data_IF_187862250664
#
_entry.id   IF_187862250664
#
_cell.length_a   1.000
_cell.length_b   1.000
_cell.length_c   1.000
_cell.angle_alpha   90.00
_cell.angle_beta   90.00
_cell.angle_gamma   90.00
#
_symmetry.space_group_name_H-M   'P 1'
#
loop_
_entity.id
_entity.type
_entity.pdbx_description
1 polymer ?
#
# COMPACT_ATOMS: atom_id res chain seq x y z
N UNK A 1 -10.68 19.44 -17.32
CA UNK A 1 -9.91 18.32 -16.81
C UNK A 1 -8.76 19.10 -16.03
N UNK A 2 -8.75 20.38 -15.68
CA UNK A 2 -7.13 20.92 -15.38
C UNK A 2 -7.91 21.55 -14.02
N UNK A 3 -8.36 21.15 -12.92
CA UNK A 3 -8.63 22.11 -12.24
C UNK A 3 -8.76 21.38 -10.49
N UNK A 4 -7.63 20.42 -10.88
CA UNK A 4 -6.98 19.66 -9.36
C UNK A 4 -5.87 20.13 -8.69
N UNK A 5 -5.11 20.55 -9.94
CA UNK A 5 -3.84 20.63 -9.33
C UNK A 5 -3.46 21.82 -8.40
N UNK A 6 -4.19 22.15 -7.55
CA UNK A 6 -3.20 23.09 -6.35
C UNK A 6 -4.03 22.71 -5.15
N UNK A 7 -4.86 21.43 -5.12
CA UNK A 7 -5.11 20.87 -4.00
C UNK A 7 -4.42 20.62 -2.88
N UNK A 8 -4.86 20.28 -1.42
CA UNK A 8 -4.16 19.55 -0.43
C UNK A 8 -4.83 18.22 -0.87
N UNK A 9 -3.91 16.91 -1.18
CA UNK A 9 -4.16 15.85 -1.75
C UNK A 9 -4.99 15.31 -1.09
N UNK A 10 -5.15 15.10 0.50
CA UNK A 10 -5.92 14.82 1.24
C UNK A 10 -7.49 15.15 1.17
N UNK A 11 -7.86 16.04 0.16
CA UNK A 11 -9.42 16.57 0.33
C UNK A 11 -10.04 15.64 -0.85
N UNK A 12 -8.82 14.54 -1.64
CA UNK A 12 -9.54 13.90 -2.59
C UNK A 12 -10.17 12.35 -2.35
N UNK A 13 -11.52 12.05 -2.35
CA UNK A 13 -11.74 10.75 -1.84
C UNK A 13 -11.05 9.98 -1.99
N UNK A 14 -11.09 8.87 -0.95
CA UNK A 14 -9.91 7.78 -0.93
C UNK A 14 -10.34 6.90 -1.43
N UNK A 15 -9.42 5.71 -1.98
CA UNK A 15 -9.97 4.23 -1.98
C UNK A 15 -8.88 3.13 -1.75
N UNK A 16 -9.28 2.70 -0.17
CA UNK A 16 -8.55 1.78 0.05
C UNK A 16 -8.82 0.52 0.69
N UNK A 17 -7.70 -0.55 1.22
CA UNK A 17 -8.48 -1.99 1.49
C UNK A 17 -9.28 -2.30 2.14
N UNK A 18 -10.49 -2.38 2.47
CA UNK A 18 -11.47 -2.90 3.14
C UNK A 18 -10.60 -3.35 4.70
N UNK A 19 -9.44 -4.13 4.69
CA UNK A 19 -8.73 -4.57 6.05
C UNK A 19 -7.90 -4.79 5.89
N UNK A 20 -6.94 -4.86 6.92
CA UNK A 20 -5.21 -5.24 6.88
C UNK A 20 -4.46 -4.29 7.04
N UNK A 21 -3.16 -4.43 7.17
CA UNK A 21 -1.83 -3.76 7.51
C UNK A 21 -1.96 -2.29 6.44
N UNK A 22 -2.48 -2.35 5.44
CA UNK A 22 -2.21 -0.89 4.77
C UNK A 22 -3.52 -0.33 4.89
N UNK A 23 -4.54 -0.94 5.32
CA UNK A 23 -5.54 -0.17 5.74
C UNK A 23 -5.33 0.33 6.79
N UNK A 24 -4.57 0.05 8.19
CA UNK A 24 -4.78 0.49 9.71
C UNK A 24 -3.26 0.82 9.39
N UNK A 25 -2.58 1.22 8.08
CA UNK A 25 -1.31 2.05 8.46
C UNK A 25 -1.83 3.49 7.91
N UNK A 26 -2.62 3.31 6.54
CA UNK A 26 -3.42 4.51 5.91
C UNK A 26 -4.28 5.55 6.98
N UNK A 27 -4.91 4.44 8.02
CA UNK A 27 -5.51 5.15 9.15
C UNK A 27 -4.71 5.95 10.17
N UNK A 28 -3.72 5.05 10.60
CA UNK A 28 -3.04 5.88 11.07
C UNK A 28 -2.24 7.16 10.54
N UNK A 29 -1.62 6.80 9.50
CA UNK A 29 -1.11 7.85 8.70
C UNK A 29 -2.09 9.46 8.60
N UNK A 30 -3.61 9.55 8.15
CA UNK A 30 -4.51 10.09 8.69
C UNK A 30 -5.15 10.87 9.59
N UNK A 31 -4.60 9.75 10.87
CA UNK A 31 -4.76 10.29 11.85
C UNK A 31 -3.48 11.52 12.63
N UNK A 32 -2.33 11.01 12.37
CA UNK A 32 -0.96 11.61 12.32
C UNK A 32 -1.28 12.93 11.50
N UNK A 33 -2.08 13.22 10.37
CA UNK A 33 -2.10 14.38 9.58
C UNK A 33 -3.55 15.62 10.49
N UNK A 34 -4.19 14.86 11.39
CA UNK A 34 -5.49 15.35 11.46
C UNK A 34 -6.80 15.58 10.82
N UNK A 35 -6.43 14.18 9.53
CA UNK A 35 -7.64 14.77 8.50
C UNK A 35 -8.19 13.06 9.16
N UNK A 36 -9.69 13.82 8.74
CA UNK A 36 -10.97 12.58 8.21
C UNK A 36 -10.87 12.49 6.50
N UNK A 37 -10.38 11.19 5.95
CA UNK A 37 -10.85 11.28 4.41
C UNK A 37 -12.00 10.86 4.40
N UNK A 38 -12.54 11.67 3.19
CA UNK A 38 -13.61 11.04 2.62
C UNK A 38 -13.27 9.47 1.62
N UNK A 39 -13.77 8.48 1.78
CA UNK A 39 -13.76 6.90 1.46
C UNK A 39 -14.91 6.94 0.42
N UNK A 40 -14.39 7.14 -1.09
CA UNK A 40 -15.28 6.42 -1.96
C UNK A 40 -15.33 4.84 -2.25
N UNK A 41 -14.20 4.01 -2.00
CA UNK A 41 -14.08 2.71 -2.20
C UNK A 41 -13.72 2.30 -1.20
N UNK A 42 -13.98 0.61 -0.69
CA UNK A 42 -13.52 -0.30 0.18
C UNK A 42 -13.16 -1.73 -0.93
N UNK A 43 -12.18 -1.97 -1.54
CA UNK A 43 -12.05 -3.08 -2.23
C UNK A 43 -11.73 -4.56 -1.27
N UNK A 44 -11.40 -5.51 -1.55
CA UNK A 44 -10.98 -6.36 -1.35
C UNK A 44 -9.46 -6.82 -1.22
N UNK A 45 -8.79 -5.81 -2.15
CA UNK A 45 -7.44 -6.18 -2.40
C UNK A 45 -6.67 -5.31 -3.24
N UNK A 46 -5.52 -5.39 -3.64
CA UNK A 46 -4.73 -3.93 -3.90
C UNK A 46 -4.99 -3.88 -5.51
N UNK A 47 -5.15 -5.40 -6.32
CA UNK A 47 -5.53 -4.76 -7.71
C UNK A 47 -6.87 -4.27 -8.11
N UNK A 48 -8.23 -4.82 -7.33
CA UNK A 48 -9.07 -3.79 -7.24
C UNK A 48 -8.69 -2.86 -6.62
N UNK A 49 -8.13 -1.94 -5.94
CA UNK A 49 -7.84 -0.68 -5.81
C UNK A 49 -7.46 -0.18 -6.90
N UNK A 50 -6.16 -0.70 -7.71
CA UNK A 50 -5.73 0.42 -8.37
C UNK A 50 -6.33 0.03 -10.02
N UNK A 51 -7.14 -0.95 -9.76
CA UNK A 51 -8.35 -0.45 -10.93
C UNK A 51 -9.24 0.67 -10.61
N UNK A 52 -9.45 0.69 -9.63
CA UNK A 52 -10.28 1.50 -9.00
C UNK A 52 -9.91 3.38 -9.56
N UNK A 53 -8.58 3.16 -9.14
CA UNK A 53 -7.80 4.69 -8.95
C UNK A 53 -7.69 4.86 -10.42
N UNK A 54 -7.06 3.83 -11.31
CA UNK A 54 -7.03 3.68 -12.76
C UNK A 54 -8.39 4.18 -13.62
N UNK A 55 -9.35 4.37 -12.99
CA UNK A 55 -10.80 4.45 -13.76
C UNK A 55 -10.97 5.85 -12.63
N UNK A 56 -10.40 6.70 -12.54
CA UNK A 56 -10.56 7.85 -11.25
C UNK A 56 -11.31 8.02 -10.26
N UNK A 57 -11.56 6.68 -9.54
CA UNK A 57 -12.72 6.63 -8.32
C UNK A 57 -12.39 7.44 -6.96
N UNK A 58 -10.76 7.84 -7.77
CA UNK A 58 -10.15 8.35 -6.16
C UNK A 58 -8.50 7.97 -5.92
N UNK A 59 -8.03 8.63 -4.64
CA UNK A 59 -6.84 8.54 -4.45
C UNK A 59 -6.50 7.50 -3.50
N UNK A 60 -5.30 6.23 -4.08
CA UNK A 60 -4.95 4.68 -3.33
C UNK A 60 -4.03 5.24 -2.54
N UNK A 61 -3.98 4.35 -1.29
CA UNK A 61 -2.82 4.21 -0.42
C UNK A 61 -2.12 2.44 -1.13
N UNK A 62 -1.44 2.40 -1.46
CA UNK A 62 -0.99 1.20 -1.16
C UNK A 62 1.02 0.76 -0.78
N UNK A 63 1.25 -0.14 -0.75
CA UNK A 63 2.84 -0.01 -0.97
C UNK A 63 3.05 -0.19 -1.87
N UNK A 64 4.50 0.68 -2.59
CA UNK A 64 5.13 0.83 -3.69
C UNK A 64 5.26 -0.52 -4.70
N UNK A 65 5.81 -1.67 -3.61
CA UNK A 65 5.90 -2.92 -4.47
C UNK A 65 4.93 -2.83 -5.13
N UNK A 66 3.80 -3.36 -4.58
CA UNK A 66 2.58 -3.04 -5.66
C UNK A 66 2.25 -2.61 -6.59
N UNK A 67 2.45 -1.04 -6.46
CA UNK A 67 2.44 -0.23 -7.76
C UNK A 67 3.40 -0.92 -8.97
N UNK A 68 4.59 -0.86 -8.77
CA UNK A 68 5.52 -1.22 -9.50
C UNK A 68 5.48 -2.41 -10.25
N UNK A 69 4.61 -3.56 -9.62
CA UNK A 69 4.74 -4.78 -9.94
C UNK A 69 2.84 -4.44 -10.79
N UNK A 70 1.86 -3.91 -10.91
CA UNK A 70 0.56 -3.34 -11.10
C UNK A 70 0.47 -3.20 -12.93
N UNK A 71 -0.26 -4.34 -13.06
CA UNK A 71 -0.61 -4.25 -14.71
C UNK A 71 -1.39 -2.47 -15.40
N UNK A 72 -1.94 -2.06 -14.07
CA UNK A 72 -1.99 -0.90 -14.47
C UNK A 72 -1.50 0.53 -14.68
N UNK A 73 -0.21 0.06 -13.85
CA UNK A 73 1.02 1.25 -13.46
C UNK A 73 1.02 2.51 -14.50
N UNK A 74 1.10 2.10 -15.44
CA UNK A 74 1.24 3.32 -16.68
C UNK A 74 -0.11 4.52 -16.96
N UNK A 75 -1.19 3.94 -16.08
CA UNK A 75 -2.34 5.02 -15.41
C UNK A 75 -2.67 5.59 -14.69
N UNK A 76 -1.48 5.75 -13.49
CA UNK A 76 -1.42 5.87 -12.23
C UNK A 76 -0.40 6.74 -12.41
N UNK A 77 -0.30 8.02 -11.38
CA UNK A 77 0.46 8.87 -10.85
C UNK A 77 1.25 8.95 -9.31
N UNK A 78 2.33 8.90 -8.84
CA UNK A 78 2.02 9.13 -7.53
C UNK A 78 2.12 10.34 -6.83
N UNK A 79 1.26 10.65 -5.88
CA UNK A 79 0.53 12.01 -5.34
C UNK A 79 2.25 11.99 -4.24
N UNK A 80 3.13 13.07 -4.06
CA UNK A 80 3.57 13.20 -3.09
C UNK A 80 3.56 13.53 -1.85
N UNK A 81 3.61 13.02 -1.14
CA UNK A 81 2.74 13.17 0.74
C UNK A 81 4.14 13.69 1.48
N UNK A 82 3.54 14.41 2.72
CA UNK A 82 4.51 14.89 3.01
C UNK A 82 4.02 15.60 4.83
N UNK A 83 4.52 14.64 5.66
CA UNK A 83 5.03 13.62 5.93
C UNK A 83 4.44 11.68 4.95
N UNK A 84 5.43 10.95 4.46
CA UNK A 84 4.53 9.70 3.63
C UNK A 84 4.19 8.93 4.76
N UNK A 85 3.25 7.75 4.67
CA UNK A 85 2.78 6.92 5.55
C UNK A 85 4.39 5.76 5.67
N UNK A 86 3.71 5.41 7.03
CA UNK A 86 5.19 4.74 7.62
C UNK A 86 5.25 3.32 6.59
N UNK A 87 6.25 2.70 6.71
CA UNK A 87 7.08 1.89 5.53
C UNK A 87 6.35 0.88 6.50
N UNK A 88 5.60 -0.60 5.27
CA UNK A 88 5.30 -1.53 6.32
C UNK A 88 6.55 -2.89 6.27
N UNK A 89 6.83 -3.49 7.20
CA UNK A 89 8.11 -4.56 7.48
C UNK A 89 7.63 -5.46 7.03
N UNK A 90 8.70 -6.25 6.32
CA UNK A 90 8.48 -7.58 5.68
C UNK A 90 9.23 -8.20 6.18
N UNK A 91 8.59 -9.71 7.05
CA UNK A 91 9.96 -10.77 7.37
C UNK A 91 9.70 -11.89 7.00
N UNK A 92 11.06 -12.67 6.82
CA UNK A 92 10.72 -14.40 6.53
C UNK A 92 10.57 -14.58 8.08
N UNK A 93 9.44 -15.64 8.16
CA UNK A 93 9.12 -16.42 9.13
C UNK A 93 9.11 -18.29 8.82
N UNK A 94 9.83 -18.56 9.85
CA UNK A 94 9.56 -20.01 9.99
C UNK A 94 9.14 -20.83 11.16
N UNK A 95 8.38 -22.05 11.16
CA UNK A 95 8.32 -22.50 12.56
C UNK A 95 10.08 -23.62 12.82
N UNK A 96 10.32 -23.28 13.85
CA UNK A 96 11.96 -23.74 14.35
C UNK A 96 11.73 -25.30 13.83
N UNK A 97 11.11 -26.20 14.05
CA UNK A 97 10.68 -27.42 13.82
C UNK A 97 11.14 -27.60 12.31
N UNK A 98 11.05 -26.92 11.78
CA UNK A 98 11.05 -26.85 10.07
C UNK A 98 12.35 -26.11 9.57
N UNK A 99 13.08 -25.70 10.16
CA UNK A 99 14.73 -25.11 9.71
C UNK A 99 15.23 -26.73 9.73
N UNK A 100 14.84 -27.97 9.92
CA UNK A 100 15.28 -29.10 10.31
C UNK A 100 15.43 -29.48 8.51
N UNK A 101 14.61 -29.08 7.54
CA UNK A 101 14.51 -29.73 6.20
C UNK A 101 15.42 -28.86 5.31
N UNK A 102 16.39 -29.70 4.62
CA UNK A 102 16.78 -29.08 3.97
C UNK A 102 17.06 -27.97 2.91
N UNK A 103 15.67 -27.69 2.54
CA UNK A 103 15.45 -26.91 1.68
C UNK A 103 15.02 -25.24 2.40
N UNK A 104 14.48 -25.71 3.18
CA UNK A 104 13.82 -24.78 4.34
C UNK A 104 14.85 -24.13 4.93
N UNK A 105 16.12 -24.65 5.30
CA UNK A 105 17.00 -24.36 5.81
C UNK A 105 17.96 -23.71 4.81
N UNK A 106 18.48 -24.02 3.99
CA UNK A 106 19.10 -23.84 2.57
C UNK A 106 18.21 -21.84 1.95
N UNK A 107 16.94 -22.18 2.35
CA UNK A 107 16.36 -20.42 2.14
C UNK A 107 16.65 -19.30 3.13
N UNK A 108 16.41 -20.55 4.47
CA UNK A 108 16.82 -19.59 5.63
C UNK A 108 18.04 -19.05 5.83
N UNK A 109 18.73 -19.53 5.31
CA UNK A 109 20.33 -19.17 5.35
C UNK A 109 20.50 -18.00 4.27
N UNK A 110 20.18 -17.89 3.26
CA UNK A 110 19.86 -17.17 2.63
C UNK A 110 19.62 -15.07 3.51
N UNK A 111 19.42 -15.27 4.73
CA UNK A 111 18.77 -14.45 5.19
C UNK A 111 19.68 -13.69 5.97
N UNK A 112 20.61 -14.40 6.36
CA UNK A 112 21.90 -14.50 7.02
C UNK A 112 22.42 -13.80 6.19
N UNK A 113 22.98 -13.70 5.09
CA UNK A 113 23.92 -12.84 4.07
C UNK A 113 23.93 -11.33 4.33
N UNK A 114 22.83 -10.72 5.19
CA UNK A 114 22.87 -9.31 5.05
C UNK A 114 23.53 -8.63 6.43
#
# INVERSE_FOLDING_TARGET
YDEYKSGNPLTAPFVLPQRGLVREAADRWFRTQGVTPEIACEPDGHEALLTLVALGCGTGVVPRLVLEHSAVRDRLAVVPATPQPAPLTVGLCVRRADLRRPVIAALWSLTALN
#
